data_IF_402695967465
#
_entry.id   IF_402695967465
#
_cell.length_a   1.000
_cell.length_b   1.000
_cell.length_c   1.000
_cell.angle_alpha   90.00
_cell.angle_beta   90.00
_cell.angle_gamma   90.00
#
_symmetry.space_group_name_H-M   'P 1'
#
loop_
_entity.id
_entity.type
_entity.pdbx_description
1 polymer ?
#
# COMPACT_ATOMS: atom_id res chain seq x y z
N UNK A 1 -6.42 8.45 3.13
CA UNK A 1 -7.27 7.45 2.59
C UNK A 1 -7.79 6.58 3.96
N UNK A 2 -9.27 6.42 3.90
CA UNK A 2 -9.40 5.96 5.34
C UNK A 2 -10.34 4.42 5.32
N UNK A 3 -10.52 3.64 6.18
CA UNK A 3 -11.40 2.63 5.61
C UNK A 3 -12.33 2.49 5.25
N UNK A 4 -13.52 3.33 5.56
CA UNK A 4 -14.70 3.85 5.57
C UNK A 4 -15.17 4.09 3.96
N UNK A 5 -14.11 5.07 3.22
CA UNK A 5 -13.97 5.16 1.64
C UNK A 5 -13.42 4.53 0.90
N UNK A 6 -12.66 2.75 1.49
CA UNK A 6 -12.19 2.27 0.56
C UNK A 6 -13.27 0.57 0.62
N UNK A 7 -14.06 1.20 1.75
CA UNK A 7 -15.27 -0.83 1.55
C UNK A 7 -16.17 -0.45 0.89
N UNK A 8 -16.24 -1.94 0.57
CA UNK A 8 -17.64 -2.53 -0.63
C UNK A 8 -18.55 -2.51 0.84
N UNK A 9 -19.81 -1.86 0.14
CA UNK A 9 -20.79 -1.78 0.61
C UNK A 9 -21.80 -3.18 0.01
N UNK A 10 -22.50 -3.32 0.62
CA UNK A 10 -23.53 -4.86 -0.47
C UNK A 10 -22.82 -6.23 -0.45
N UNK A 11 -21.45 -6.18 0.01
CA UNK A 11 -20.67 -7.30 0.37
C UNK A 11 -21.23 -8.52 0.68
N UNK A 12 -21.18 -10.07 0.71
CA UNK A 12 -22.15 -10.74 1.41
C UNK A 12 -21.77 -11.40 2.85
N UNK A 13 -22.92 -11.03 3.70
CA UNK A 13 -22.61 -10.86 5.30
C UNK A 13 -23.78 -12.27 5.58
N UNK A 14 -23.11 -13.40 6.44
CA UNK A 14 -23.36 -14.18 6.63
C UNK A 14 -24.19 -14.26 8.47
N UNK A 15 -25.28 -14.94 8.56
CA UNK A 15 -26.02 -14.80 9.75
C UNK A 15 -25.36 -16.17 10.63
N UNK A 16 -25.54 -16.43 11.99
CA UNK A 16 -25.05 -17.22 12.93
C UNK A 16 -26.24 -18.83 12.37
N UNK A 17 -27.70 -18.65 11.70
CA UNK A 17 -28.56 -19.32 11.25
C UNK A 17 -28.06 -20.04 9.96
N UNK A 18 -27.13 -19.43 9.38
CA UNK A 18 -27.29 -19.41 7.63
C UNK A 18 -26.59 -21.39 7.69
N UNK A 19 -26.53 -21.79 6.70
CA UNK A 19 -25.69 -23.21 6.45
C UNK A 19 -24.41 -23.45 5.96
N UNK A 20 -23.50 -23.46 6.44
CA UNK A 20 -22.73 -24.46 5.98
C UNK A 20 -22.19 -24.10 4.45
N UNK A 21 -23.23 -24.89 3.90
CA UNK A 21 -23.03 -25.05 2.43
C UNK A 21 -23.65 -23.43 1.76
N UNK A 22 -24.44 -23.01 2.31
CA UNK A 22 -24.93 -21.79 1.77
C UNK A 22 -24.06 -20.80 1.84
N UNK A 23 -22.89 -20.62 2.99
CA UNK A 23 -21.59 -19.68 3.42
C UNK A 23 -20.60 -20.05 2.14
N UNK A 24 -20.42 -21.28 2.33
CA UNK A 24 -19.23 -21.61 1.34
C UNK A 24 -19.39 -21.58 -0.31
N UNK A 25 -21.04 -21.66 -0.73
CA UNK A 25 -21.29 -21.09 -1.86
C UNK A 25 -20.86 -19.50 -2.00
N UNK A 26 -21.25 -18.92 -0.73
CA UNK A 26 -20.99 -17.54 -1.28
C UNK A 26 -19.32 -17.22 -1.25
N UNK A 27 -18.44 -17.97 -0.49
CA UNK A 27 -17.12 -18.04 -0.35
C UNK A 27 -16.78 -18.21 -2.12
N UNK A 28 -17.26 -19.10 -2.40
CA UNK A 28 -17.08 -19.39 -4.19
C UNK A 28 -17.37 -18.22 -4.92
N UNK A 29 -18.78 -17.58 -5.12
CA UNK A 29 -19.14 -16.58 -5.72
C UNK A 29 -18.18 -15.50 -5.48
N UNK A 30 -17.72 -15.27 -5.13
CA UNK A 30 -17.02 -13.52 -3.93
C UNK A 30 -15.71 -13.77 -4.50
N UNK A 31 -15.30 -14.77 -4.34
CA UNK A 31 -14.00 -15.65 -4.15
C UNK A 31 -13.01 -15.26 -3.42
N UNK A 32 -13.56 -15.69 -1.82
CA UNK A 32 -12.90 -15.28 -0.37
C UNK A 32 -12.76 -16.27 0.11
N UNK A 33 -11.97 -16.46 0.89
CA UNK A 33 -11.58 -17.38 1.79
C UNK A 33 -11.99 -16.96 3.50
N UNK A 34 -12.87 -16.10 3.54
CA UNK A 34 -13.68 -15.48 4.51
C UNK A 34 -14.73 -14.86 4.52
N UNK A 35 -15.86 -15.01 5.97
CA UNK A 35 -17.10 -14.12 5.47
C UNK A 35 -17.24 -13.24 6.81
N UNK A 36 -18.09 -12.16 6.99
CA UNK A 36 -17.79 -11.24 8.02
C UNK A 36 -19.10 -11.84 8.64
N UNK A 37 -19.37 -12.67 9.57
CA UNK A 37 -20.50 -12.86 10.42
C UNK A 37 -21.56 -11.94 11.22
N UNK A 38 -22.66 -11.67 11.40
CA UNK A 38 -23.01 -10.39 11.77
C UNK A 38 -24.72 -10.84 12.48
N UNK A 39 -24.88 -10.22 13.75
CA UNK A 39 -26.41 -10.51 14.53
C UNK A 39 -26.69 -9.39 14.77
N UNK A 40 -28.18 -8.96 14.04
CA UNK A 40 -28.58 -7.20 14.23
C UNK A 40 -27.65 -6.31 13.73
N UNK A 41 -26.98 -6.57 12.88
CA UNK A 41 -26.21 -5.19 12.22
C UNK A 41 -24.62 -5.96 12.62
N UNK A 42 -24.62 -6.19 14.28
CA UNK A 42 -23.13 -5.86 14.60
C UNK A 42 -21.79 -6.67 14.24
N UNK A 43 -20.82 -6.51 14.35
CA UNK A 43 -20.05 -7.95 13.60
C UNK A 43 -19.47 -8.51 14.44
N UNK A 44 -19.71 -10.03 14.46
CA UNK A 44 -19.70 -10.89 15.71
C UNK A 44 -18.51 -12.04 15.07
N UNK A 45 -18.01 -11.55 14.08
CA UNK A 45 -16.78 -12.21 13.62
C UNK A 45 -16.50 -12.78 12.02
N UNK A 46 -14.98 -13.13 11.83
CA UNK A 46 -15.01 -14.11 10.91
C UNK A 46 -15.08 -15.10 10.86
N UNK A 47 -15.93 -15.53 9.69
CA UNK A 47 -15.84 -17.38 9.24
C UNK A 47 -15.06 -17.85 8.66
N UNK A 48 -14.30 -18.97 8.61
CA UNK A 48 -13.20 -19.65 7.52
C UNK A 48 -13.71 -20.34 6.67
N UNK A 49 -13.07 -20.41 5.56
CA UNK A 49 -13.29 -21.24 4.53
C UNK A 49 -13.20 -22.85 5.04
N UNK A 50 -11.91 -23.07 6.03
CA UNK A 50 -11.37 -24.15 6.37
C UNK A 50 -12.30 -24.65 7.63
N UNK A 51 -12.72 -23.73 8.54
CA UNK A 51 -13.62 -24.27 9.60
C UNK A 51 -14.84 -25.04 9.07
N UNK A 52 -15.57 -24.11 7.74
CA UNK A 52 -16.59 -25.10 7.68
C UNK A 52 -16.54 -26.20 6.71
N UNK A 53 -15.36 -26.17 6.21
CA UNK A 53 -15.39 -27.87 4.85
C UNK A 53 -15.26 -28.86 6.23
N UNK A 54 -14.84 -28.89 7.69
CA UNK A 54 -15.21 -29.99 7.86
C UNK A 54 -17.01 -29.79 8.82
N UNK A 55 -17.80 -29.61 8.38
CA UNK A 55 -18.84 -29.17 9.21
C UNK A 55 -20.08 -29.75 8.26
N UNK A 56 -21.27 -30.86 8.36
CA UNK A 56 -22.26 -30.75 7.34
C UNK A 56 -22.68 -29.98 6.90
N UNK A 57 -23.26 -30.03 5.54
CA UNK A 57 -23.25 -28.77 4.47
C UNK A 57 -24.68 -28.22 5.39
N UNK A 58 -25.62 -28.81 5.74
CA UNK A 58 -26.70 -28.32 6.82
C UNK A 58 -26.66 -27.74 7.61
N UNK A 59 -25.47 -28.01 8.77
CA UNK A 59 -25.27 -27.29 9.95
C UNK A 59 -25.24 -25.77 9.84
N UNK A 60 -25.65 -25.33 11.12
CA UNK A 60 -25.74 -23.85 10.92
C UNK A 60 -24.38 -23.37 11.71
N UNK A 61 -23.99 -22.32 11.26
CA UNK A 61 -22.44 -21.31 11.55
C UNK A 61 -22.55 -20.84 13.12
N UNK A 62 -23.73 -20.79 13.71
CA UNK A 62 -24.06 -21.12 15.15
C UNK A 62 -23.01 -22.03 16.03
N UNK A 63 -22.89 -23.26 15.53
CA UNK A 63 -22.54 -24.17 16.06
C UNK A 63 -20.84 -24.04 16.08
N UNK A 64 -20.03 -23.29 15.00
CA UNK A 64 -18.79 -23.00 15.31
C UNK A 64 -18.74 -21.09 15.89
N UNK A 65 -19.78 -20.75 16.02
CA UNK A 65 -19.77 -19.25 17.00
C UNK A 65 -18.58 -18.76 17.70
N UNK A 66 -17.79 -19.96 18.59
CA UNK A 66 -16.68 -19.66 19.49
C UNK A 66 -15.80 -19.85 18.80
N UNK A 67 -15.70 -20.15 17.55
CA UNK A 67 -14.33 -20.32 16.36
C UNK A 67 -13.92 -19.18 15.57
N UNK A 68 -14.76 -18.14 15.65
CA UNK A 68 -15.12 -16.63 14.74
C UNK A 68 -14.17 -16.37 15.22
N UNK A 69 -12.99 -15.66 14.29
CA UNK A 69 -11.98 -14.66 14.59
C UNK A 69 -12.59 -13.47 14.42
N UNK A 70 -12.21 -12.54 15.37
CA UNK A 70 -12.75 -11.15 15.61
C UNK A 70 -11.50 -9.91 14.77
N UNK A 71 -11.54 -9.98 14.08
CA UNK A 71 -10.34 -9.42 13.04
C UNK A 71 -11.45 -8.37 12.28
N UNK A 72 -11.08 -6.87 13.01
CA UNK A 72 -11.79 -5.85 11.84
C UNK A 72 -11.21 -4.69 11.80
N UNK A 73 -11.66 -3.82 11.52
CA UNK A 73 -11.27 -2.19 11.78
C UNK A 73 -12.13 -1.31 11.96
N UNK A 74 -11.86 -0.22 12.51
CA UNK A 74 -12.82 0.76 12.44
C UNK A 74 -13.10 2.32 10.86
N UNK A 75 -14.07 2.27 10.58
CA UNK A 75 -14.26 3.48 9.23
C UNK A 75 -13.20 4.38 9.22
N UNK A 76 -12.30 4.84 10.60
CA UNK A 76 -11.34 6.12 10.63
C UNK A 76 -9.89 5.12 10.33
N UNK A 77 -10.02 3.95 10.04
CA UNK A 77 -8.64 3.12 10.16
C UNK A 77 -7.76 3.64 8.81
N UNK A 78 -6.57 3.82 8.63
CA UNK A 78 -5.80 5.03 7.81
C UNK A 78 -5.33 3.35 6.78
N UNK A 79 -5.22 3.90 5.50
CA UNK A 79 -5.10 3.04 4.72
C UNK A 79 -3.63 1.97 4.68
N UNK A 80 -2.46 2.71 5.64
CA UNK A 80 -1.33 1.81 5.81
C UNK A 80 -1.14 0.97 7.43
N UNK A 81 -2.14 0.93 7.56
CA UNK A 81 -2.80 -0.15 9.08
C UNK A 81 -3.58 -1.39 8.22
N UNK A 82 -4.72 -0.70 7.32
CA UNK A 82 -5.08 -1.78 6.44
C UNK A 82 -4.27 -2.60 6.13
N UNK A 83 -3.25 -2.17 5.05
CA UNK A 83 -1.98 -2.64 4.82
C UNK A 83 -1.61 -3.33 5.26
N UNK A 84 -1.06 -3.39 7.09
CA UNK A 84 -0.80 -3.98 8.31
C UNK A 84 -1.54 -5.91 8.18
N UNK A 85 -2.83 -5.22 8.65
CA UNK A 85 -3.63 -5.97 8.78
C UNK A 85 -4.09 -7.31 7.36
N UNK A 86 -3.82 -6.80 6.49
CA UNK A 86 -3.69 -7.96 5.71
C UNK A 86 -2.52 -9.05 5.50
N UNK A 87 -1.26 -8.23 5.76
CA UNK A 87 0.17 -8.79 5.58
C UNK A 87 0.02 -9.55 7.20
N UNK A 88 -0.42 -9.44 8.25
CA UNK A 88 -0.17 -10.16 9.52
C UNK A 88 -1.39 -11.75 9.00
N UNK A 89 -2.31 -11.38 9.03
CA UNK A 89 -3.50 -12.30 9.32
C UNK A 89 -4.16 -12.83 7.97
N UNK A 90 -3.44 -13.07 6.82
CA UNK A 90 -3.66 -13.25 5.43
C UNK A 90 -5.26 -13.92 5.48
N UNK A 91 -5.91 -12.27 5.58
CA UNK A 91 -6.90 -11.97 4.88
C UNK A 91 -7.29 -12.08 3.59
N UNK A 92 -8.41 -12.88 3.08
CA UNK A 92 -9.18 -12.18 1.67
C UNK A 92 -10.17 -11.13 2.01
N UNK A 93 -10.86 -10.48 3.07
CA UNK A 93 -11.53 -9.58 3.21
C UNK A 93 -11.24 -9.16 4.52
N UNK A 94 -10.98 -7.52 5.05
CA UNK A 94 -11.08 -7.24 6.64
C UNK A 94 -12.57 -6.25 6.70
N UNK A 95 -13.28 -6.84 7.63
CA UNK A 95 -14.46 -6.17 8.20
C UNK A 95 -14.50 -4.29 8.89
N UNK A 96 -15.19 -3.56 7.80
CA UNK A 96 -15.45 -2.22 8.34
C UNK A 96 -16.28 -1.88 9.00
N UNK A 97 -15.68 -1.49 10.49
CA UNK A 97 -17.36 -1.04 11.59
C UNK A 97 -17.04 -0.05 11.48
N UNK A 98 -18.22 0.35 12.12
CA UNK A 98 -19.02 2.23 12.55
C UNK A 98 -18.18 2.41 13.76
N UNK A 99 -19.07 3.51 14.76
CA UNK A 99 -18.45 3.55 15.98
C UNK A 99 -19.55 3.09 17.16
N UNK A 100 -20.19 2.05 16.84
CA UNK A 100 -21.37 1.44 17.57
C UNK A 100 -21.11 -0.42 16.67
N UNK A 101 -20.37 -0.15 16.34
CA UNK A 101 -19.87 -1.84 16.29
C UNK A 101 -20.75 -2.53 14.85
N UNK A 102 -21.20 -1.63 14.16
CA UNK A 102 -22.29 -2.62 12.84
C UNK A 102 -20.84 -2.30 12.16
N UNK A 103 -21.15 -3.46 11.01
CA UNK A 103 -20.82 -3.69 9.66
C UNK A 103 -21.17 -3.28 8.81
N UNK A 104 -20.27 -2.17 8.50
CA UNK A 104 -20.25 -0.96 7.37
C UNK A 104 -20.23 -1.64 5.87
N UNK A 105 -19.03 -2.61 5.54
CA UNK A 105 -18.76 -3.11 4.79
C UNK A 105 -18.05 -3.73 5.29
N UNK A 106 -17.02 -4.20 3.72
CA UNK A 106 -15.67 -4.82 4.17
C UNK A 106 -14.59 -4.44 3.12
N UNK A 107 -13.24 -4.50 3.05
CA UNK A 107 -12.35 -4.59 2.06
C UNK A 107 -11.44 -5.79 1.27
N UNK A 108 -11.57 -6.01 0.59
CA UNK A 108 -11.47 -7.04 0.22
C UNK A 108 -10.18 -7.29 -0.21
N UNK A 109 -8.72 -7.93 -0.08
CA UNK A 109 -7.66 -8.18 -0.66
C UNK A 109 -7.24 -8.00 -2.07
N UNK A 110 -8.38 -8.44 -2.87
CA UNK A 110 -8.24 -7.98 -4.59
C UNK A 110 -8.67 -6.70 -4.81
N UNK A 111 -8.66 -5.90 -3.87
CA UNK A 111 -8.87 -4.25 -4.21
C UNK A 111 -7.64 -3.62 -4.28
N UNK A 112 -6.86 -4.15 -2.87
CA UNK A 112 -5.47 -3.88 -2.39
C UNK A 112 -4.68 -2.88 -3.31
N UNK A 113 -3.87 -3.94 -4.41
CA UNK A 113 -3.30 -2.89 -5.34
C UNK A 113 -3.88 -1.86 -6.41
N UNK A 114 -4.86 -1.80 -6.78
CA UNK A 114 -5.88 -0.12 -6.81
C UNK A 114 -5.95 1.06 -5.86
N UNK A 115 -5.90 0.46 -4.79
CA UNK A 115 -6.23 1.01 -3.97
C UNK A 115 -4.58 1.87 -3.30
N UNK A 116 -3.85 0.94 -3.52
CA UNK A 116 -2.24 1.24 -3.21
C UNK A 116 -1.70 2.34 -4.14
N UNK A 117 -1.77 1.71 -5.81
CA UNK A 117 -1.90 2.56 -6.70
C UNK A 117 -2.55 4.14 -6.84
N UNK A 118 -4.01 4.14 -5.92
CA UNK A 118 -4.68 5.48 -5.93
C UNK A 118 -3.49 6.12 -4.94
N UNK A 119 -3.79 5.60 -3.48
CA UNK A 119 -2.92 6.16 -2.62
C UNK A 119 -1.34 6.57 -2.50
N UNK A 120 -0.58 5.85 -3.32
CA UNK A 120 0.63 6.19 -4.28
C UNK A 120 0.34 7.30 -5.54
N UNK A 121 -0.69 7.51 -5.81
CA UNK A 121 -0.65 8.40 -6.94
C UNK A 121 0.26 8.02 -8.40
N UNK A 122 0.04 6.60 -8.70
CA UNK A 122 1.17 6.27 -9.34
C UNK A 122 0.16 6.39 -11.00
N UNK A 123 -0.82 6.99 -11.28
CA UNK A 123 -1.33 7.08 -12.63
C UNK A 123 -1.01 8.91 -12.67
N UNK A 124 -0.88 9.29 -11.68
CA UNK A 124 0.07 10.83 -12.19
C UNK A 124 1.21 11.28 -12.88
N UNK A 125 1.57 11.91 -13.35
CA UNK A 125 2.50 11.93 -14.15
C UNK A 125 3.12 12.64 -13.55
N UNK A 126 4.41 12.24 -13.79
CA UNK A 126 5.98 12.89 -12.83
C UNK A 126 7.19 12.12 -12.99
N UNK A 127 8.42 12.41 -12.79
CA UNK A 127 9.30 11.89 -12.48
C UNK A 127 9.56 11.37 -11.16
N UNK A 128 10.11 10.77 -10.63
CA UNK A 128 10.46 9.68 -9.51
C UNK A 128 12.47 9.72 -9.47
N UNK A 129 12.74 10.22 -8.14
CA UNK A 129 13.93 10.64 -8.09
C UNK A 129 14.25 9.23 -6.37
N UNK A 130 15.41 8.93 -7.06
CA UNK A 130 15.83 8.11 -5.33
C UNK A 130 17.13 8.56 -4.81
N UNK A 131 17.12 8.83 -3.33
CA UNK A 131 18.60 9.52 -3.03
C UNK A 131 18.90 8.69 -1.83
N UNK A 132 20.03 8.52 -1.88
CA UNK A 132 21.05 7.96 -0.58
C UNK A 132 21.21 9.48 0.39
N UNK A 133 20.81 9.25 1.39
CA UNK A 133 21.04 10.46 2.42
C UNK A 133 21.47 9.61 3.88
N UNK A 134 22.93 10.42 4.29
CA UNK A 134 22.95 9.76 5.76
C UNK A 134 22.12 10.96 6.95
N UNK A 135 21.61 10.06 8.00
CA UNK A 135 21.05 10.62 9.19
C UNK A 135 21.35 12.13 9.43
N UNK A 136 22.73 13.11 9.08
CA UNK A 136 23.25 14.19 9.50
C UNK A 136 22.32 14.80 8.02
N UNK A 137 22.52 14.51 7.05
CA UNK A 137 21.77 14.97 5.96
C UNK A 137 20.21 15.49 5.52
N UNK A 138 20.04 14.49 6.46
CA UNK A 138 18.42 14.22 6.42
C UNK A 138 17.03 15.58 6.52
N UNK A 139 16.95 15.99 5.38
CA UNK A 139 16.60 17.43 5.76
C UNK A 139 15.41 17.14 4.68
N UNK A 140 13.80 17.12 5.12
CA UNK A 140 12.91 17.15 3.86
C UNK A 140 12.70 18.91 3.59
N UNK A 141 12.56 19.67 4.49
CA UNK A 141 12.42 20.86 4.28
C UNK A 141 13.81 21.23 3.13
N UNK A 142 14.94 21.10 3.32
CA UNK A 142 15.69 21.50 2.22
C UNK A 142 15.44 20.72 1.02
N UNK A 143 15.33 19.25 0.74
CA UNK A 143 14.90 18.63 -0.12
C UNK A 143 13.31 19.27 -0.86
N UNK A 144 12.41 19.39 0.00
CA UNK A 144 11.00 20.67 -0.84
C UNK A 144 11.77 21.95 -1.02
N UNK A 145 12.71 22.80 -0.43
CA UNK A 145 13.47 23.91 -1.54
C UNK A 145 14.02 23.43 -2.40
N UNK A 146 15.16 22.38 -2.92
CA UNK A 146 15.47 22.67 -3.90
C UNK A 146 14.83 21.59 -5.07
N UNK A 147 13.55 20.92 -4.92
CA UNK A 147 12.66 20.79 -5.49
C UNK A 147 11.91 22.40 -5.99
N UNK A 148 11.51 23.11 -5.25
CA UNK A 148 10.72 24.21 -5.78
C UNK A 148 11.36 25.29 -6.69
N UNK A 149 12.91 25.54 -6.25
CA UNK A 149 13.89 26.28 -6.28
C UNK A 149 13.53 26.21 -8.19
N UNK A 150 13.40 24.64 -8.70
CA UNK A 150 13.43 24.27 -9.80
C UNK A 150 11.71 24.46 -10.79
N UNK A 151 11.12 25.26 -9.93
CA UNK A 151 9.38 25.13 -10.36
C UNK A 151 8.92 23.81 -10.54
N UNK A 152 8.89 22.59 -9.56
CA UNK A 152 8.32 21.38 -9.17
C UNK A 152 7.57 21.42 -7.91
N UNK A 153 6.87 20.34 -7.96
CA UNK A 153 6.29 20.40 -6.26
C UNK A 153 6.80 18.80 -6.15
N UNK A 154 7.27 18.24 -4.70
CA UNK A 154 7.14 16.95 -4.55
C UNK A 154 5.49 16.61 -4.36
N UNK A 155 5.02 15.65 -5.42
CA UNK A 155 3.75 14.69 -4.70
C UNK A 155 3.18 14.10 -4.11
N UNK A 156 4.40 12.73 -4.13
CA UNK A 156 4.59 12.12 -3.17
C UNK A 156 6.17 11.84 -2.75
N UNK A 157 6.39 11.27 -1.07
CA UNK A 157 7.59 10.96 -0.77
C UNK A 157 7.63 10.13 0.06
N UNK A 158 8.37 8.88 0.21
CA UNK A 158 9.05 7.52 0.99
C UNK A 158 10.23 7.78 1.41
N UNK A 159 10.25 7.09 2.82
CA UNK A 159 11.76 7.35 3.43
C UNK A 159 11.30 5.69 3.83
N UNK A 160 12.84 5.32 3.12
CA UNK A 160 12.97 3.65 4.18
C UNK A 160 14.47 3.94 4.94
N UNK A 161 14.88 3.69 5.64
CA UNK A 161 15.81 3.01 6.76
C UNK A 161 16.48 2.33 6.02
N UNK A 162 17.57 2.09 5.42
CA UNK A 162 18.96 0.40 4.97
C UNK A 162 19.92 0.76 6.51
N UNK A 163 19.09 -0.71 6.69
CA UNK A 163 20.24 -1.14 8.12
C UNK A 163 21.45 -1.25 7.28
N UNK A 164 21.64 -1.78 6.08
CA UNK A 164 23.26 -1.97 5.92
C UNK A 164 24.17 -1.67 5.88
N UNK A 165 23.66 0.33 4.95
CA UNK A 165 24.40 0.92 4.71
C UNK A 165 24.37 2.15 6.07
N UNK A 166 23.47 2.37 6.86
CA UNK A 166 23.06 3.41 7.69
C UNK A 166 22.96 4.47 7.22
N UNK A 167 22.29 4.51 6.21
CA UNK A 167 21.25 5.66 5.46
C UNK A 167 19.96 5.53 5.36
N UNK A 168 19.70 6.80 5.39
CA UNK A 168 17.73 6.39 4.61
C UNK A 168 17.73 6.47 3.20
N UNK A 169 16.51 5.42 2.81
CA UNK A 169 16.43 5.98 0.81
C UNK A 169 15.58 6.66 0.72
N UNK A 170 15.32 7.99 0.07
CA UNK A 170 14.55 8.89 0.19
C UNK A 170 13.57 9.00 -1.47
N UNK A 171 12.77 8.19 -1.57
CA UNK A 171 11.97 8.29 -3.00
C UNK A 171 10.84 9.38 -3.10
N UNK A 172 11.94 10.39 -4.10
CA UNK A 172 10.78 11.39 -4.26
C UNK A 172 10.16 11.71 -5.53
N UNK A 173 8.65 11.87 -5.83
CA UNK A 173 7.90 12.09 -7.04
C UNK A 173 7.24 12.85 -7.03
N UNK A 174 8.03 13.84 -8.08
CA UNK A 174 7.49 15.23 -8.70
C UNK A 174 6.39 15.59 -9.66
N UNK A 175 5.83 16.57 -9.48
CA UNK A 175 4.78 17.07 -10.66
C UNK A 175 5.63 17.08 -12.24
N UNK A 176 7.16 17.12 -12.53
CA UNK A 176 7.44 17.28 -13.46
C UNK A 176 7.60 16.20 -14.27
N UNK A 177 7.90 15.57 -15.77
CA UNK A 177 8.39 14.26 -16.11
C UNK A 177 9.90 14.68 -16.35
N UNK A 178 10.02 15.91 -16.50
CA UNK A 178 11.80 16.29 -16.90
C UNK A 178 12.41 16.41 -15.13
N UNK A 179 13.56 16.07 -15.08
CA UNK A 179 14.17 16.25 -13.63
C UNK A 179 15.21 16.15 -13.61
N UNK A 180 16.03 16.94 -14.65
CA UNK A 180 17.83 16.55 -15.06
C UNK A 180 17.91 17.93 -14.25
N UNK A 181 17.42 19.36 -13.95
CA UNK A 181 17.70 20.14 -13.39
C UNK A 181 17.76 20.34 -11.98
N UNK A 182 16.50 19.69 -11.39
CA UNK A 182 16.43 19.00 -10.06
C UNK A 182 17.83 17.85 -9.76
N UNK A 183 17.85 16.93 -10.28
CA UNK A 183 18.90 15.99 -10.48
C UNK A 183 20.42 16.57 -9.99
N UNK A 184 20.99 17.63 -10.92
CA UNK A 184 21.69 18.71 -11.05
C UNK A 184 21.64 19.82 -9.93
N UNK A 185 20.66 19.91 -8.93
CA UNK A 185 20.64 20.91 -7.81
C UNK A 185 20.88 19.81 -7.17
N UNK A 186 20.32 18.29 -6.16
CA UNK A 186 20.79 17.79 -5.50
C UNK A 186 21.89 17.30 -5.87
N UNK A 187 22.69 17.23 -6.59
CA UNK A 187 24.06 16.59 -6.73
C UNK A 187 24.89 17.84 -6.35
N UNK A 188 24.85 19.47 -7.04
CA UNK A 188 25.11 20.40 -6.16
C UNK A 188 25.17 20.62 -4.97
N UNK A 189 24.45 19.97 -3.93
CA UNK A 189 24.11 19.67 -2.78
C UNK A 189 24.58 18.84 -1.98
N UNK A 190 25.16 17.93 -2.96
CA UNK A 190 26.04 16.97 -2.00
C UNK A 190 24.77 15.47 -1.69
N UNK A 191 23.69 15.77 -2.66
CA UNK A 191 23.29 14.61 -2.18
C UNK A 191 23.46 13.18 -3.49
N UNK A 192 23.48 11.95 -3.16
CA UNK A 192 23.70 11.03 -3.36
C UNK A 192 22.48 10.55 -4.19
N UNK A 193 22.04 10.43 -5.64
CA UNK A 193 21.01 10.02 -6.56
C UNK A 193 21.60 8.64 -6.99
N UNK A 194 20.64 7.92 -6.56
CA UNK A 194 21.04 6.14 -6.83
C UNK A 194 20.48 5.83 -7.89
N UNK A 195 19.07 6.53 -8.07
CA UNK A 195 18.07 6.02 -9.33
C UNK A 195 17.31 7.02 -9.92
N UNK A 196 16.74 7.39 -11.28
CA UNK A 196 15.95 8.50 -11.34
C UNK A 196 15.11 7.56 -12.65
N UNK A 197 13.81 8.08 -12.73
CA UNK A 197 12.72 7.59 -13.46
C UNK A 197 11.90 8.46 -14.15
N UNK A 198 11.99 8.75 -15.52
CA UNK A 198 11.31 9.73 -16.28
C UNK A 198 11.12 9.52 -17.65
N UNK A 199 10.78 11.03 -18.22
CA UNK A 199 10.41 10.93 -20.04
C UNK A 199 11.44 10.94 -20.63
N UNK A 200 12.62 11.50 -20.14
CA UNK A 200 13.70 12.10 -20.63
C UNK A 200 15.02 10.47 -20.53
N UNK A 201 15.77 10.15 -21.26
CA UNK A 201 16.64 9.14 -21.16
C UNK A 201 17.79 9.98 -20.36
N UNK A 202 17.83 9.45 -18.81
CA UNK A 202 19.38 9.78 -18.31
C UNK A 202 20.76 9.73 -19.64
N UNK A 203 20.90 10.44 -20.17
CA UNK A 203 22.08 10.53 -21.28
C UNK A 203 23.20 10.17 -20.23
N UNK A 204 23.62 8.89 -20.30
CA UNK A 204 24.58 8.02 -19.58
C UNK A 204 26.35 8.62 -20.25
N UNK A 205 26.26 9.43 -20.82
CA UNK A 205 26.95 10.30 -21.52
C UNK A 205 28.33 10.60 -20.30
N UNK A 206 27.76 10.57 -19.20
CA UNK A 206 28.66 10.74 -18.29
C UNK A 206 29.51 9.59 -17.78
N UNK A 207 29.50 8.51 -17.74
CA UNK A 207 30.10 7.17 -17.95
C UNK A 207 31.15 6.93 -19.04
N UNK A 208 29.95 7.22 -20.47
CA UNK A 208 31.17 7.22 -21.79
C UNK A 208 31.85 8.63 -21.76
N UNK A 209 31.76 9.60 -21.05
CA UNK A 209 32.89 10.77 -21.54
C UNK A 209 33.86 10.38 -20.12
N UNK A 210 33.48 9.75 -19.18
CA UNK A 210 34.60 9.79 -18.36
C UNK A 210 35.39 8.16 -18.92
N UNK A 211 35.01 7.16 -19.49
CA UNK A 211 35.40 6.41 -19.92
C UNK A 211 36.22 7.14 -21.60
N UNK A 212 35.93 8.00 -22.26
CA UNK A 212 36.35 8.50 -23.01
C UNK A 212 37.47 9.87 -23.12
N UNK A 213 37.36 10.11 -21.61
CA UNK A 213 38.27 11.04 -21.00
C UNK A 213 39.25 9.94 -20.69
N UNK A 214 39.69 8.85 -19.44
CA UNK A 214 40.07 8.10 -19.73
C UNK A 214 40.82 7.67 -20.51
N UNK A 215 40.29 7.31 -21.50
CA UNK A 215 41.11 6.54 -22.84
C UNK A 215 41.82 7.34 -23.35
N UNK A 216 41.72 8.65 -22.87
CA UNK A 216 42.48 10.19 -23.66
C UNK A 216 44.01 10.14 -22.42
N UNK A 217 43.86 10.28 -21.53
CA UNK A 217 44.39 10.44 -20.43
C UNK A 217 45.74 8.85 -20.76
N UNK A 218 45.62 7.64 -21.28
CA UNK A 218 46.20 6.38 -21.28
C UNK A 218 47.44 6.54 -22.50
N UNK A 219 47.41 7.43 -23.23
CA UNK A 219 48.46 7.51 -23.93
C UNK A 219 49.87 8.16 -23.57
#
# INVERSE_FOLDING_TARGET
>A
MIAATIAVQGFPMVHLEDSASFVLQNMEDFDVQQLPVIKDDYFIGLVQKEDLLDMDGQQAVASIADQLQRISVFGKTHITAILDFFAKHHLSVLPVLNEQQECIGVVPQKNLNEMLAQYLGVAQPGAIIVLSVSPFQYSLAEMSRLVETNNAQIVQLNTIYDETNGHFIITIKINKEEAQAIIATFQRYDYQILHYFGNAPINDDMEEHYHHLMNYLDV
#
